data_IF_551506867488
#
_entry.id   IF_551506867488
#
_cell.length_a   1.000
_cell.length_b   1.000
_cell.length_c   1.000
_cell.angle_alpha   90.00
_cell.angle_beta   90.00
_cell.angle_gamma   90.00
#
_symmetry.space_group_name_H-M   'P 1'
#
loop_
_entity.id
_entity.type
_entity.pdbx_description
1 polymer ?
#
# COMPACT_ATOMS: atom_id res chain seq x y z
N UNK A 1 50.30 32.20 16.50
CA UNK A 1 49.43 33.03 16.48
C UNK A 1 47.80 32.52 15.97
N UNK A 2 47.37 31.60 16.08
CA UNK A 2 46.50 30.29 17.04
C UNK A 2 44.92 31.58 17.75
N UNK A 3 44.08 30.97 17.10
CA UNK A 3 42.75 31.81 16.82
C UNK A 3 42.00 32.36 18.12
N UNK A 4 40.58 32.02 17.88
CA UNK A 4 39.52 31.40 18.60
C UNK A 4 38.55 31.29 16.71
N UNK A 5 38.63 30.57 16.20
CA UNK A 5 37.81 29.62 15.79
C UNK A 5 36.75 28.31 16.17
N UNK A 6 36.19 28.42 17.41
CA UNK A 6 35.79 28.12 18.38
C UNK A 6 34.34 28.20 18.85
N UNK A 7 33.34 28.40 18.39
CA UNK A 7 31.54 28.53 18.66
C UNK A 7 31.22 27.82 17.71
N UNK A 8 31.75 25.87 17.07
CA UNK A 8 30.96 26.17 15.83
C UNK A 8 30.72 24.36 15.93
N UNK A 9 31.36 23.94 17.16
CA UNK A 9 30.70 22.18 16.82
C UNK A 9 30.62 21.95 18.92
N UNK A 10 29.67 20.73 19.19
CA UNK A 10 29.37 20.61 20.21
C UNK A 10 27.65 20.86 19.99
N UNK A 11 27.10 19.95 20.42
CA UNK A 11 26.93 18.64 20.73
C UNK A 11 25.76 18.55 19.60
N UNK A 12 25.98 17.61 18.78
CA UNK A 12 25.40 15.79 18.37
C UNK A 12 25.65 15.03 19.55
N UNK A 13 25.23 14.90 20.38
CA UNK A 13 25.51 13.51 21.53
C UNK A 13 23.73 13.10 21.48
N UNK A 14 23.91 11.16 21.29
CA UNK A 14 22.37 10.86 21.30
C UNK A 14 22.36 10.21 22.66
N UNK A 15 21.22 10.27 23.16
CA UNK A 15 20.49 10.20 24.49
C UNK A 15 20.39 11.29 25.40
N UNK A 16 19.66 12.16 24.91
CA UNK A 16 19.03 12.51 26.19
C UNK A 16 17.38 13.25 26.09
N UNK A 17 16.37 12.64 26.21
CA UNK A 17 14.97 13.00 26.13
C UNK A 17 14.81 13.99 27.18
N UNK A 18 15.10 15.47 27.71
CA UNK A 18 14.42 16.26 28.50
C UNK A 18 14.52 17.88 27.88
N UNK A 19 13.51 18.78 28.44
CA UNK A 19 12.91 19.61 27.53
C UNK A 19 14.25 20.88 27.74
N UNK A 20 14.99 21.36 26.83
CA UNK A 20 15.19 22.88 27.15
C UNK A 20 14.48 23.49 25.74
N UNK A 21 13.70 24.40 26.13
CA UNK A 21 13.16 25.28 25.62
C UNK A 21 14.23 26.25 25.39
N UNK A 22 14.33 26.27 24.56
CA UNK A 22 15.05 27.38 23.42
C UNK A 22 14.23 28.76 23.40
N UNK A 23 15.63 29.72 23.33
CA UNK A 23 15.02 30.92 23.83
C UNK A 23 13.70 31.11 22.78
N UNK A 24 13.11 32.37 22.91
CA UNK A 24 11.80 32.92 21.69
C UNK A 24 12.05 33.58 20.87
N UNK A 25 13.92 34.27 21.07
CA UNK A 25 14.39 34.88 20.24
C UNK A 25 15.47 34.82 19.39
N UNK A 26 15.65 33.75 18.67
CA UNK A 26 16.74 33.59 17.78
C UNK A 26 16.27 32.74 16.55
N UNK A 27 15.73 33.43 15.34
CA UNK A 27 15.20 33.07 14.27
C UNK A 27 16.80 33.27 13.38
N UNK A 28 17.66 32.20 13.00
CA UNK A 28 18.85 32.77 12.32
C UNK A 28 18.87 33.69 11.16
N UNK A 29 19.21 34.52 11.52
CA UNK A 29 18.95 36.06 10.73
C UNK A 29 20.09 35.44 9.45
N UNK A 30 20.25 35.24 7.92
CA UNK A 30 21.28 34.93 7.65
C UNK A 30 21.53 35.94 6.72
N UNK A 31 22.91 36.80 7.15
CA UNK A 31 23.52 37.83 6.59
C UNK A 31 23.41 38.14 4.68
N UNK A 32 23.15 39.07 4.43
CA UNK A 32 23.31 38.79 2.73
C UNK A 32 24.83 38.57 2.42
N UNK A 33 26.36 38.79 3.30
CA UNK A 33 27.83 38.89 2.68
C UNK A 33 27.89 37.16 2.69
N UNK A 34 26.78 36.15 2.90
CA UNK A 34 26.93 34.71 2.82
C UNK A 34 26.96 34.37 1.40
N UNK A 35 26.05 35.50 0.62
CA UNK A 35 25.80 34.92 -0.81
C UNK A 35 27.23 35.77 -1.89
N UNK A 36 28.13 36.40 -0.98
CA UNK A 36 29.30 36.60 -1.54
C UNK A 36 30.65 35.18 -1.52
N UNK A 37 30.17 34.18 -0.86
CA UNK A 37 31.00 32.85 -1.08
C UNK A 37 30.54 31.69 -2.20
N UNK A 38 29.28 32.21 -2.62
CA UNK A 38 28.98 31.22 -3.99
C UNK A 38 28.30 30.50 -3.70
N UNK A 39 27.22 30.17 -2.94
CA UNK A 39 26.05 29.36 -2.11
C UNK A 39 24.92 29.64 -2.66
N UNK A 40 24.47 29.38 -3.25
CA UNK A 40 22.68 29.54 -4.02
C UNK A 40 21.69 29.27 -2.67
N UNK A 41 21.22 30.17 -2.36
CA UNK A 41 20.33 29.86 -1.68
C UNK A 41 19.14 28.75 -1.96
N UNK A 42 18.31 27.59 -1.03
CA UNK A 42 17.70 26.81 -1.72
C UNK A 42 16.00 27.26 -1.53
N UNK A 43 15.02 26.24 -1.57
CA UNK A 43 13.94 26.56 -1.24
C UNK A 43 13.40 25.66 0.63
N UNK A 44 14.50 25.01 0.89
CA UNK A 44 14.67 24.51 2.19
C UNK A 44 14.73 25.81 3.30
N UNK A 45 16.02 27.00 2.40
CA UNK A 45 16.76 28.29 3.24
C UNK A 45 15.23 28.94 3.69
N UNK A 46 14.37 29.13 2.07
CA UNK A 46 13.04 29.76 2.00
C UNK A 46 11.23 29.56 3.21
N UNK A 47 11.94 28.01 3.38
CA UNK A 47 11.09 27.36 4.22
C UNK A 47 11.91 27.97 6.10
N UNK A 48 12.65 27.55 6.24
CA UNK A 48 13.28 27.76 7.45
C UNK A 48 13.31 29.42 8.07
N UNK A 49 13.43 30.00 7.38
CA UNK A 49 13.47 31.21 7.28
C UNK A 49 12.00 32.11 7.57
N UNK A 50 10.72 31.55 7.32
CA UNK A 50 9.73 31.58 8.23
C UNK A 50 9.11 31.35 9.58
N UNK A 51 10.42 30.70 10.52
CA UNK A 51 10.08 30.30 11.93
C UNK A 51 9.52 29.25 12.45
N UNK A 52 8.79 28.26 10.83
CA UNK A 52 7.88 27.65 10.77
C UNK A 52 8.61 26.01 10.92
N UNK A 53 9.85 26.25 10.68
CA UNK A 53 10.47 24.55 10.40
C UNK A 53 12.24 24.96 11.32
N UNK A 54 12.36 23.82 12.03
CA UNK A 54 13.11 23.55 12.73
C UNK A 54 14.68 23.15 12.25
N UNK A 55 14.31 22.40 11.19
CA UNK A 55 15.88 21.74 10.92
C UNK A 55 15.51 21.34 9.06
N UNK A 56 16.81 21.68 8.39
CA UNK A 56 16.70 21.54 7.05
C UNK A 56 16.07 19.96 6.19
N UNK A 57 16.40 19.27 7.51
CA UNK A 57 16.47 17.97 7.50
C UNK A 57 15.19 17.38 6.76
N UNK A 58 14.63 17.05 5.71
CA UNK A 58 13.56 16.72 5.37
C UNK A 58 12.51 17.53 4.70
N UNK A 59 13.22 18.78 4.44
CA UNK A 59 12.27 19.91 3.67
C UNK A 59 12.99 20.00 2.11
N UNK A 60 13.42 19.18 1.41
CA UNK A 60 13.60 18.70 0.12
C UNK A 60 12.34 18.04 0.00
N UNK A 61 12.20 17.17 0.38
CA UNK A 61 10.72 16.31 -0.04
C UNK A 61 9.84 16.92 0.67
N UNK A 62 8.36 16.00 0.16
CA UNK A 62 7.18 16.46 0.67
C UNK A 62 6.80 16.08 1.52
N UNK A 63 6.44 17.19 2.70
CA UNK A 63 5.91 16.60 4.26
C UNK A 63 4.54 16.14 3.70
N UNK A 64 3.87 14.89 3.97
CA UNK A 64 2.64 14.70 3.97
C UNK A 64 2.28 14.42 5.98
N UNK A 65 1.18 15.05 5.86
CA UNK A 65 0.18 15.16 6.73
C UNK A 65 -0.46 13.29 7.06
N UNK A 66 0.15 12.80 7.76
CA UNK A 66 -0.66 11.28 8.05
C UNK A 66 -1.98 11.35 9.39
N UNK A 67 -2.15 12.40 9.77
CA UNK A 67 -3.49 12.13 10.97
C UNK A 67 -3.42 13.46 11.20
N UNK A 68 -4.91 13.88 11.86
CA UNK A 68 -5.14 14.95 12.86
C UNK A 68 -4.26 15.64 13.62
N UNK A 69 -3.07 14.85 14.32
CA UNK A 69 -2.51 15.35 15.11
C UNK A 69 -1.49 16.81 14.39
N UNK A 70 -2.05 18.25 14.47
CA UNK A 70 -1.04 18.65 13.83
C UNK A 70 0.58 19.11 14.37
N UNK A 71 1.37 19.91 13.71
CA UNK A 71 2.63 20.39 14.30
C UNK A 71 2.44 21.47 15.45
N UNK A 72 3.08 21.28 16.17
CA UNK A 72 3.03 22.55 17.60
C UNK A 72 3.03 23.53 16.58
N UNK A 73 1.50 24.45 17.53
CA UNK A 73 1.78 25.88 16.90
C UNK A 73 2.50 26.49 17.03
N UNK A 74 3.59 26.68 15.53
CA UNK A 74 4.84 27.67 15.35
C UNK A 74 3.93 28.83 15.06
N UNK A 75 4.90 29.41 15.44
CA UNK A 75 4.47 31.53 15.44
C UNK A 75 5.39 31.69 13.84
N UNK A 76 4.73 32.17 13.07
CA UNK A 76 5.28 32.66 12.01
C UNK A 76 6.42 33.87 12.08
N UNK A 77 7.54 34.20 11.89
CA UNK A 77 8.48 35.24 11.93
C UNK A 77 8.45 36.27 11.62
N UNK A 78 8.15 37.35 12.26
CA UNK A 78 7.76 38.64 12.15
C UNK A 78 8.31 39.32 10.68
N UNK A 79 9.52 38.44 10.47
CA UNK A 79 10.83 39.20 9.24
C UNK A 79 10.32 38.03 8.35
N UNK A 80 9.56 37.07 8.39
CA UNK A 80 9.35 36.21 7.34
C UNK A 80 9.57 37.01 5.87
N UNK A 81 8.52 38.07 5.45
CA UNK A 81 8.30 38.67 4.22
C UNK A 81 9.67 39.12 3.86
N UNK A 82 10.48 40.03 4.59
CA UNK A 82 11.67 40.41 4.20
C UNK A 82 12.49 39.91 4.02
N UNK A 83 12.92 38.26 4.79
CA UNK A 83 13.99 37.52 4.32
C UNK A 83 13.47 36.85 3.36
N UNK A 84 12.18 36.34 3.29
CA UNK A 84 12.44 35.46 1.71
C UNK A 84 12.15 36.62 0.67
N UNK A 85 11.43 38.06 0.53
CA UNK A 85 12.21 38.56 -0.43
C UNK A 85 13.85 38.76 -1.04
N UNK A 86 14.63 38.83 0.22
CA UNK A 86 16.15 39.00 -0.05
C UNK A 86 16.62 38.01 -1.14
N UNK A 87 15.75 36.63 -0.38
CA UNK A 87 16.21 34.67 -0.78
C UNK A 87 15.51 35.23 -2.29
N UNK A 88 14.30 35.25 -2.57
CA UNK A 88 13.94 34.82 -3.81
C UNK A 88 14.17 35.96 -4.85
N UNK A 89 15.09 37.42 -4.46
CA UNK A 89 16.21 37.89 -5.45
C UNK A 89 16.92 37.33 -5.93
N UNK A 90 17.41 36.70 -5.34
CA UNK A 90 18.22 35.97 -6.01
C UNK A 90 18.64 34.97 -6.67
N UNK A 91 17.55 33.79 -6.76
CA UNK A 91 16.94 32.80 -7.51
C UNK A 91 15.28 32.44 -7.47
N UNK A 92 14.85 31.98 -8.47
CA UNK A 92 13.70 31.07 -8.59
C UNK A 92 13.86 29.88 -7.52
N UNK A 93 12.74 29.94 -5.94
CA UNK A 93 12.99 29.21 -5.32
C UNK A 93 11.60 28.16 -5.09
N UNK A 94 10.29 28.86 -5.46
CA UNK A 94 9.24 28.51 -5.09
C UNK A 94 9.01 27.59 -6.20
N UNK A 95 8.41 26.10 -5.79
CA UNK A 95 8.04 24.83 -6.45
C UNK A 95 7.15 24.32 -5.55
N UNK A 96 6.55 23.07 -6.44
CA UNK A 96 5.64 22.39 -5.49
C UNK A 96 6.05 21.47 -4.13
N UNK A 97 7.26 21.54 -4.05
CA UNK A 97 7.50 20.85 -2.67
C UNK A 97 7.55 22.44 -1.50
N UNK A 98 8.28 23.28 -1.50
CA UNK A 98 8.06 24.61 -1.14
C UNK A 98 6.33 24.65 -0.40
N UNK A 99 5.26 24.85 -1.91
CA UNK A 99 4.23 25.20 -1.32
C UNK A 99 3.65 24.45 -0.73
N UNK A 100 3.98 22.84 -0.71
CA UNK A 100 3.16 21.75 -0.11
C UNK A 100 3.37 21.91 1.49
N UNK A 101 5.06 21.93 1.04
CA UNK A 101 5.28 21.73 2.58
C UNK A 101 4.87 23.02 3.42
N UNK A 102 4.97 24.42 3.08
CA UNK A 102 4.25 25.53 3.74
C UNK A 102 2.83 25.44 4.10
N UNK A 103 1.99 24.65 3.26
CA UNK A 103 0.54 24.64 3.37
C UNK A 103 0.49 23.53 4.42
N UNK A 104 1.76 22.31 4.72
CA UNK A 104 1.38 21.65 5.98
C UNK A 104 1.35 22.23 7.32
N UNK A 105 1.67 23.08 7.44
CA UNK A 105 2.01 24.31 8.69
C UNK A 105 0.58 25.20 9.21
N UNK A 106 -0.58 25.12 7.66
CA UNK A 106 -1.83 25.72 8.19
C UNK A 106 -1.74 27.19 8.21
N UNK A 107 -0.38 28.15 7.95
CA UNK A 107 -0.33 29.73 7.83
C UNK A 107 -0.49 30.60 6.94
N UNK A 108 -2.24 30.51 6.82
CA UNK A 108 -2.82 30.80 5.04
C UNK A 108 -2.14 32.10 5.18
N UNK A 109 -1.55 33.00 5.51
CA UNK A 109 -1.18 34.52 4.94
C UNK A 109 0.40 34.12 4.59
N UNK A 110 1.13 33.09 4.87
CA UNK A 110 2.14 32.79 4.78
C UNK A 110 2.27 32.08 3.09
N UNK A 111 1.29 31.11 2.78
CA UNK A 111 1.01 30.47 1.65
C UNK A 111 0.55 31.53 0.76
N UNK A 112 -0.62 32.62 1.01
CA UNK A 112 -0.88 33.23 0.05
C UNK A 112 0.33 34.29 -0.06
N UNK A 113 1.33 34.56 0.21
CA UNK A 113 2.14 35.59 0.28
C UNK A 113 3.51 34.41 -1.33
N UNK A 114 3.13 33.06 -0.69
CA UNK A 114 4.08 32.27 -1.44
C UNK A 114 3.39 32.13 -3.01
N UNK A 115 2.24 32.05 -3.00
CA UNK A 115 1.28 31.87 -4.20
C UNK A 115 1.20 32.96 -5.22
N UNK A 116 1.25 34.14 -4.10
CA UNK A 116 1.35 35.49 -4.49
C UNK A 116 2.98 35.84 -5.82
N UNK A 117 4.11 35.41 -4.58
CA UNK A 117 5.71 35.36 -5.23
C UNK A 117 6.30 34.65 -6.50
N UNK A 118 5.58 33.14 -6.41
CA UNK A 118 5.66 31.98 -7.36
C UNK A 118 5.10 32.53 -9.16
N UNK A 119 3.30 33.20 -9.14
CA UNK A 119 2.99 33.86 -10.05
C UNK A 119 4.27 35.04 -10.45
N UNK A 120 5.35 35.87 -9.69
CA UNK A 120 6.07 36.33 -9.90
C UNK A 120 7.26 36.28 -10.18
N UNK A 121 7.38 34.94 -10.12
CA UNK A 121 8.76 33.76 -10.49
C UNK A 121 9.40 34.24 -12.21
N UNK A 122 10.60 34.48 -12.80
CA UNK A 122 10.61 34.22 -14.10
C UNK A 122 10.53 32.95 -14.73
N UNK A 123 10.72 32.15 -14.22
CA UNK A 123 10.20 30.44 -14.66
C UNK A 123 8.72 29.97 -14.15
N UNK A 124 7.87 31.18 -13.89
CA UNK A 124 6.41 31.06 -14.00
C UNK A 124 6.07 30.13 -14.95
N UNK A 125 5.81 29.14 -14.90
CA UNK A 125 4.96 28.51 -16.29
C UNK A 125 2.98 28.18 -15.71
N UNK A 126 2.13 28.41 -16.41
CA UNK A 126 0.83 28.01 -16.44
C UNK A 126 1.10 26.59 -15.58
N UNK A 127 1.79 25.80 -15.71
CA UNK A 127 1.63 24.52 -15.17
C UNK A 127 1.50 24.77 -13.45
N UNK A 128 0.00 23.89 -13.02
CA UNK A 128 -0.24 23.40 -11.43
C UNK A 128 0.75 23.13 -10.87
N UNK A 129 1.78 23.90 -9.80
CA UNK A 129 2.48 23.02 -8.86
C UNK A 129 1.64 22.68 -7.81
N UNK A 130 0.79 23.01 -7.52
CA UNK A 130 -0.07 22.12 -6.20
C UNK A 130 -0.41 21.03 -6.80
N UNK A 131 0.22 19.97 -5.61
CA UNK A 131 -0.17 18.70 -5.95
C UNK A 131 -1.21 18.14 -4.73
N UNK A 132 -1.81 17.29 -4.93
CA UNK A 132 -2.53 15.88 -4.17
C UNK A 132 -2.14 16.28 -3.41
N UNK A 133 -0.79 16.50 -2.74
CA UNK A 133 -0.76 16.43 -1.00
C UNK A 133 -0.31 17.83 -0.71
N UNK A 134 -0.65 19.16 -1.32
CA UNK A 134 -1.55 20.10 -1.04
C UNK A 134 -2.32 20.35 -0.74
N UNK A 135 -3.35 19.97 -1.34
CA UNK A 135 -5.08 20.01 -0.82
C UNK A 135 -4.97 19.30 0.39
N UNK A 136 -4.54 17.46 0.53
CA UNK A 136 -4.68 16.72 1.27
C UNK A 136 -4.48 17.34 2.84
N UNK A 137 -2.79 18.31 2.84
CA UNK A 137 -2.40 18.99 3.83
C UNK A 137 -3.30 19.95 4.05
N UNK A 138 -3.93 20.53 3.23
CA UNK A 138 -4.68 21.85 3.85
C UNK A 138 -6.16 21.17 4.42
N UNK A 139 -6.23 20.31 3.69
CA UNK A 139 -7.75 19.92 4.34
C UNK A 139 -7.50 18.82 5.87
N UNK A 140 -6.47 18.34 5.80
CA UNK A 140 -6.48 17.79 7.14
C UNK A 140 -5.81 19.06 8.35
N UNK A 141 -5.36 19.98 7.95
CA UNK A 141 -5.44 21.05 8.43
C UNK A 141 -6.77 21.56 9.29
N UNK A 142 -7.87 20.92 8.56
CA UNK A 142 -9.25 21.62 8.81
C UNK A 142 -9.76 22.81 8.63
N UNK A 143 -8.80 24.00 7.85
CA UNK A 143 -8.64 24.75 7.75
C UNK A 143 -9.63 25.43 6.03
N UNK A 144 -11.15 25.38 5.90
CA UNK A 144 -11.54 25.13 4.95
C UNK A 144 -10.96 26.33 3.93
N UNK A 145 -10.77 27.69 4.83
CA UNK A 145 -10.64 29.01 4.05
C UNK A 145 -8.89 28.51 2.87
N UNK A 146 -7.96 27.75 3.76
CA UNK A 146 -6.97 27.13 3.64
C UNK A 146 -7.17 26.95 2.10
N UNK A 147 -7.98 25.47 2.03
CA UNK A 147 -8.57 24.49 1.28
C UNK A 147 -8.69 25.56 0.11
N UNK A 148 -10.00 26.63 0.03
CA UNK A 148 -10.56 27.12 -1.15
C UNK A 148 -9.56 27.91 -1.67
N UNK A 149 -8.89 28.40 -0.39
CA UNK A 149 -7.27 29.68 -1.31
C UNK A 149 -6.48 28.55 -2.60
N UNK A 150 -6.89 27.49 -2.13
CA UNK A 150 -5.68 26.61 -3.03
C UNK A 150 -6.80 26.11 -4.09
N UNK A 151 -7.86 26.01 -4.30
CA UNK A 151 -8.89 25.14 -5.44
C UNK A 151 -8.42 27.05 -6.27
N UNK A 152 -8.58 28.05 -5.94
CA UNK A 152 -8.58 29.17 -6.43
C UNK A 152 -7.43 29.67 -7.25
N UNK A 153 -6.61 28.49 -6.71
CA UNK A 153 -5.13 28.64 -7.29
C UNK A 153 -4.90 27.72 -8.64
N UNK A 154 -5.30 27.13 -8.37
CA UNK A 154 -5.43 25.80 -9.80
C UNK A 154 -6.43 24.50 -9.20
N UNK A 155 -6.19 23.72 -10.29
CA UNK A 155 -7.07 22.46 -9.71
C UNK A 155 -5.92 20.91 -10.27
N UNK A 156 -5.89 19.99 -9.52
CA UNK A 156 -5.34 19.19 -10.21
C UNK A 156 -5.92 17.93 -9.52
N UNK A 157 -5.85 16.56 -9.93
CA UNK A 157 -6.71 15.56 -9.53
C UNK A 157 -5.90 14.66 -8.23
N UNK A 158 -6.23 14.41 -7.19
CA UNK A 158 -5.62 13.79 -6.02
C UNK A 158 -5.52 12.64 -5.96
N UNK A 159 -4.26 11.62 -5.93
CA UNK A 159 -4.13 10.39 -6.06
C UNK A 159 -3.95 9.97 -4.26
N UNK A 160 -3.88 11.23 -3.39
CA UNK A 160 -4.11 10.72 -1.90
C UNK A 160 -5.40 11.07 -1.56
N UNK A 161 -5.60 10.14 -0.84
CA UNK A 161 -7.45 10.46 -0.17
C UNK A 161 -6.90 10.32 1.52
N UNK A 162 -7.67 11.55 2.02
CA UNK A 162 -7.66 11.51 3.27
C UNK A 162 -8.86 10.84 4.32
N UNK A 163 -8.58 10.35 5.59
CA UNK A 163 -9.16 9.30 6.20
C UNK A 163 -10.18 9.88 7.15
N UNK A 164 -11.63 9.70 7.92
CA UNK A 164 -12.26 10.57 8.57
C UNK A 164 -11.32 10.15 10.15
N UNK A 165 -11.32 11.14 11.20
CA UNK A 165 -11.02 10.95 12.26
C UNK A 165 -11.56 10.08 13.24
N UNK A 166 -13.07 9.84 13.21
CA UNK A 166 -14.31 9.58 13.73
C UNK A 166 -15.30 9.63 12.86
N UNK A 167 -16.00 8.28 13.46
CA UNK A 167 -17.63 8.12 12.68
C UNK A 167 -18.42 9.54 12.57
N UNK A 168 -18.22 10.19 13.63
CA UNK A 168 -18.69 11.65 13.69
C UNK A 168 -17.87 12.96 13.11
N UNK A 169 -17.15 12.32 12.52
CA UNK A 169 -16.43 13.43 11.59
C UNK A 169 -17.36 14.25 10.45
N UNK A 170 -18.12 15.28 10.80
CA UNK A 170 -18.91 16.31 10.63
C UNK A 170 -18.02 16.93 8.71
N UNK A 171 -17.11 17.91 9.20
CA UNK A 171 -16.16 18.17 8.31
C UNK A 171 -15.75 17.41 7.40
N UNK A 172 -15.38 16.01 7.52
CA UNK A 172 -14.78 15.02 6.53
C UNK A 172 -15.90 14.66 5.76
N UNK A 173 -17.15 14.24 6.31
CA UNK A 173 -18.13 13.55 5.31
C UNK A 173 -18.60 14.88 4.45
N UNK A 174 -19.01 15.74 5.24
CA UNK A 174 -19.57 17.21 4.40
C UNK A 174 -18.76 17.67 3.46
N UNK A 175 -17.52 18.04 3.82
CA UNK A 175 -16.14 18.90 2.89
C UNK A 175 -15.98 17.41 1.60
N UNK A 176 -15.42 16.20 1.78
CA UNK A 176 -15.36 15.28 0.71
C UNK A 176 -16.33 15.32 -0.48
N UNK A 177 -17.45 15.27 -0.23
CA UNK A 177 -18.42 15.70 -1.90
C UNK A 177 -18.10 16.60 -2.20
N UNK A 178 -18.02 17.98 -1.34
CA UNK A 178 -17.52 19.42 -2.41
C UNK A 178 -16.53 18.86 -3.27
N UNK A 179 -15.00 18.31 -2.46
CA UNK A 179 -14.08 18.20 -3.21
C UNK A 179 -14.08 17.19 -4.29
N UNK A 180 -15.20 16.08 -4.55
CA UNK A 180 -15.19 15.58 -5.29
C UNK A 180 -15.70 16.23 -6.49
N UNK A 181 -16.77 17.19 -6.19
CA UNK A 181 -17.64 17.98 -7.09
C UNK A 181 -16.65 19.34 -8.23
N UNK A 182 -15.76 19.62 -7.18
CA UNK A 182 -14.72 20.25 -7.60
C UNK A 182 -13.60 19.92 -8.62
N UNK A 183 -13.70 17.83 -8.85
CA UNK A 183 -12.44 17.72 -9.15
C UNK A 183 -11.13 17.50 -8.78
N UNK A 184 -11.28 17.60 -7.63
CA UNK A 184 -9.68 17.57 -6.33
C UNK A 184 -9.71 16.24 -6.21
N UNK A 185 -10.60 14.96 -5.54
CA UNK A 185 -10.79 13.55 -6.07
C UNK A 185 -11.40 13.30 -6.15
N UNK A 186 -10.97 12.14 -6.69
CA UNK A 186 -11.96 11.04 -7.15
C UNK A 186 -13.29 10.51 -6.78
N UNK A 187 -13.99 10.38 -7.62
CA UNK A 187 -15.40 9.96 -7.13
C UNK A 187 -15.69 8.79 -6.40
N UNK A 188 -14.64 8.19 -6.36
CA UNK A 188 -15.10 6.67 -5.44
C UNK A 188 -14.01 6.88 -3.84
N UNK A 189 -13.54 8.50 -3.30
CA UNK A 189 -13.06 8.66 -2.97
C UNK A 189 -12.80 8.22 -1.55
N UNK A 190 -14.50 7.97 -0.90
CA UNK A 190 -14.70 6.76 0.24
C UNK A 190 -14.51 5.65 0.28
N UNK A 191 -14.52 5.00 -1.27
CA UNK A 191 -13.67 3.60 -1.35
C UNK A 191 -12.20 3.45 -0.98
N UNK A 192 -11.63 4.65 -1.62
CA UNK A 192 -10.25 4.92 -1.16
C UNK A 192 -9.91 5.07 0.26
N UNK A 193 -10.47 5.73 0.81
CA UNK A 193 -10.70 6.09 2.58
C UNK A 193 -10.42 4.47 3.17
N UNK A 194 -11.77 4.01 2.41
CA UNK A 194 -11.95 2.40 3.31
C UNK A 194 -10.66 1.59 3.23
N UNK A 195 -10.26 1.65 1.61
CA UNK A 195 -8.70 1.01 1.51
C UNK A 195 -7.75 1.77 2.54
N UNK A 196 -7.55 2.76 2.89
CA UNK A 196 -5.86 3.44 3.38
C UNK A 196 -6.77 2.98 5.09
N UNK A 197 -7.59 3.16 5.65
CA UNK A 197 -8.18 2.89 6.90
C UNK A 197 -7.87 1.40 7.29
N UNK A 198 -8.46 0.52 5.84
CA UNK A 198 -7.93 -0.81 6.00
C UNK A 198 -6.48 -1.30 6.67
N UNK A 199 -6.08 -0.42 6.03
CA UNK A 199 -4.46 -0.61 6.31
C UNK A 199 -3.69 -0.27 7.27
N UNK A 200 -4.12 0.83 7.83
CA UNK A 200 -3.35 1.37 8.91
C UNK A 200 -3.92 1.10 10.45
N UNK A 201 -5.67 0.86 10.18
CA UNK A 201 -6.16 0.28 11.53
C UNK A 201 -5.22 -1.01 12.09
N UNK A 202 -4.79 -1.52 13.44
CA UNK A 202 -4.68 -2.07 14.04
C UNK A 202 -6.06 -2.66 14.80
N UNK A 203 -5.93 -4.10 15.69
CA UNK A 203 -7.13 -4.80 16.43
C UNK A 203 -7.30 -4.29 17.10
N UNK A 204 -6.46 -3.68 18.17
CA UNK A 204 -6.85 -2.91 18.84
C UNK A 204 -7.32 -1.39 19.18
N UNK A 205 -7.26 -0.47 17.83
CA UNK A 205 -8.01 0.18 17.80
C UNK A 205 -9.90 0.02 17.27
N UNK A 206 -9.32 -1.43 17.40
CA UNK A 206 -10.34 -2.16 15.82
C UNK A 206 -11.90 -1.19 16.18
N UNK A 207 -12.99 -1.02 17.73
CA UNK A 207 -14.21 -0.56 17.99
C UNK A 207 -14.15 0.89 17.18
N UNK A 208 -13.00 1.74 17.68
CA UNK A 208 -13.03 2.87 17.02
C UNK A 208 -13.03 2.96 15.45
N UNK A 209 -12.41 2.54 14.85
CA UNK A 209 -12.24 1.98 13.17
C UNK A 209 -13.26 1.53 12.36
N UNK A 210 -13.88 1.05 13.46
CA UNK A 210 -15.60 0.10 12.51
C UNK A 210 -16.31 0.94 12.35
N UNK A 211 -16.40 1.69 13.71
CA UNK A 211 -17.84 3.01 13.61
C UNK A 211 -17.15 3.93 11.90
N UNK A 212 -16.10 4.04 12.25
CA UNK A 212 -15.93 4.79 10.85
C UNK A 212 -15.82 4.00 9.33
N UNK A 213 -14.87 2.63 9.89
CA UNK A 213 -15.89 1.74 7.95
C UNK A 213 -17.10 2.01 7.88
N UNK A 214 -17.96 1.71 8.98
CA UNK A 214 -19.78 1.54 9.21
C UNK A 214 -19.97 2.87 8.12
N UNK A 215 -19.47 4.33 8.44
CA UNK A 215 -19.92 5.15 8.37
C UNK A 215 -19.25 5.82 6.47
N UNK A 216 -17.80 5.21 6.29
CA UNK A 216 -17.26 4.90 4.61
C UNK A 216 -18.21 4.31 3.85
N UNK A 217 -19.00 3.17 4.93
CA UNK A 217 -20.14 2.13 3.66
C UNK A 217 -21.21 2.77 3.54
N UNK A 218 -22.14 3.68 4.22
CA UNK A 218 -23.14 4.49 4.25
C UNK A 218 -22.88 5.36 3.03
N UNK A 219 -22.29 6.30 2.92
CA UNK A 219 -21.64 7.55 2.54
C UNK A 219 -21.10 6.49 0.44
N UNK A 220 -21.15 5.30 0.74
CA UNK A 220 -21.28 4.52 -0.46
C UNK A 220 -19.93 4.09 -1.14
N UNK A 221 -18.93 4.10 -0.33
CA UNK A 221 -17.65 2.78 -0.27
C UNK A 221 -17.90 1.83 -0.38
N UNK A 222 -17.49 0.85 -1.49
CA UNK A 222 -17.58 -0.06 -1.84
C UNK A 222 -16.46 -1.12 -0.99
N UNK A 223 -16.38 -2.16 -0.35
CA UNK A 223 -15.33 -3.09 -0.28
C UNK A 223 -15.09 -4.04 -1.43
N UNK A 224 -14.16 -3.24 -1.88
CA UNK A 224 -12.71 -4.34 -3.13
C UNK A 224 -12.24 -5.22 -2.24
N UNK A 225 -11.68 -6.22 -3.79
CA UNK A 225 -10.53 -6.82 -2.98
C UNK A 225 -9.26 -6.07 -2.72
N UNK A 226 -9.21 -4.94 -2.92
CA UNK A 226 -7.94 -4.31 -2.43
C UNK A 226 -8.12 -3.86 -0.80
N UNK A 227 -9.44 -3.81 -0.63
CA UNK A 227 -9.58 -3.21 0.78
C UNK A 227 -9.42 -4.42 1.65
N UNK A 228 -9.94 -5.81 0.95
CA UNK A 228 -9.71 -7.26 2.03
C UNK A 228 -8.32 -7.56 1.96
N UNK A 229 -7.18 -7.01 0.78
CA UNK A 229 -5.94 -7.26 0.92
C UNK A 229 -5.35 -6.11 2.03
N UNK A 230 -5.34 -4.99 2.15
CA UNK A 230 -5.39 -3.92 2.85
C UNK A 230 -5.37 -4.49 4.13
N UNK A 231 -6.46 -4.82 4.09
CA UNK A 231 -6.56 -5.38 6.06
C UNK A 231 -5.82 -6.41 6.61
N UNK A 232 -5.15 -6.86 5.65
CA UNK A 232 -4.42 -8.18 5.62
C UNK A 232 -2.96 -7.56 6.60
N UNK A 233 -2.44 -6.38 5.93
CA UNK A 233 -1.07 -5.87 5.99
C UNK A 233 -1.10 -5.40 7.71
N UNK A 234 -0.13 -4.82 8.28
CA UNK A 234 0.15 -4.13 9.65
C UNK A 234 -0.79 -5.13 10.67
N UNK A 235 -0.96 -6.48 10.44
CA UNK A 235 -1.50 -7.29 11.59
C UNK A 235 -0.14 -7.67 12.80
N UNK A 236 -0.53 -7.94 13.69
CA UNK A 236 0.76 -8.65 14.93
C UNK A 236 1.02 -9.76 15.04
N UNK A 237 -0.26 -10.32 14.97
CA UNK A 237 0.06 -11.76 14.77
C UNK A 237 -0.44 -12.67 13.43
N UNK A 238 0.19 -12.79 12.44
CA UNK A 238 -0.14 -13.71 11.19
C UNK A 238 -0.41 -15.21 11.04
N UNK A 239 -1.17 -15.77 12.88
CA UNK A 239 -1.29 -17.35 12.63
C UNK A 239 -3.04 -16.74 13.00
N UNK A 240 -3.61 -15.60 12.72
CA UNK A 240 -4.94 -15.52 12.75
C UNK A 240 -5.58 -14.45 12.41
N UNK A 241 -6.20 -14.40 11.73
CA UNK A 241 -7.63 -12.89 10.55
C UNK A 241 -7.48 -12.26 11.80
N UNK A 242 -7.55 -10.61 11.43
CA UNK A 242 -7.40 -9.61 12.07
C UNK A 242 -9.03 -9.17 11.45
N UNK A 243 -9.65 -8.55 13.41
CA UNK A 243 -11.13 -7.95 13.26
C UNK A 243 -11.26 -7.20 12.23
N UNK A 244 -10.44 -6.32 11.59
CA UNK A 244 -10.95 -5.65 10.81
C UNK A 244 -10.98 -6.42 8.58
N UNK A 245 -10.23 -7.45 9.15
CA UNK A 245 -10.53 -8.61 8.20
C UNK A 245 -11.77 -8.83 8.13
N UNK A 246 -12.04 -9.96 8.97
CA UNK A 246 -13.21 -10.51 8.78
C UNK A 246 -14.51 -9.38 8.95
N UNK A 247 -14.14 -8.04 9.50
CA UNK A 247 -15.29 -7.32 9.55
C UNK A 247 -15.54 -6.77 7.88
N UNK A 248 -14.79 -6.73 7.10
CA UNK A 248 -14.63 -6.16 6.25
C UNK A 248 -15.33 -7.20 5.20
N UNK A 249 -14.43 -8.63 5.17
CA UNK A 249 -15.12 -9.94 4.13
C UNK A 249 -16.76 -9.55 4.54
N UNK A 250 -17.15 -9.66 5.63
CA UNK A 250 -18.95 -10.16 5.56
C UNK A 250 -19.10 -9.02 5.08
N UNK A 251 -19.17 -7.74 4.90
CA UNK A 251 -19.52 -6.21 4.31
C UNK A 251 -19.09 -6.85 2.64
N UNK A 252 -18.16 -7.81 2.04
CA UNK A 252 -17.65 -8.06 0.90
C UNK A 252 -18.80 -8.29 -0.13
N UNK A 253 -19.19 -7.94 -1.04
CA UNK A 253 -20.53 -8.37 -2.13
C UNK A 253 -19.46 -9.04 -3.22
N UNK A 254 -19.73 -9.98 -2.84
CA UNK A 254 -19.60 -11.62 -3.91
C UNK A 254 -20.93 -10.95 -5.21
N UNK A 255 -19.80 -10.21 -6.18
CA UNK A 255 -19.96 -10.24 -7.83
C UNK A 255 -19.77 -11.30 -8.63
N UNK A 256 -20.69 -12.39 -8.99
CA UNK A 256 -20.19 -13.34 -10.25
C UNK A 256 -19.32 -12.53 -10.75
N UNK A 257 -19.41 -11.03 -11.32
CA UNK A 257 -18.19 -10.83 -12.57
C UNK A 257 -17.24 -9.77 -12.21
N UNK A 258 -17.16 -9.85 -10.67
CA UNK A 258 -15.87 -8.93 -10.09
C UNK A 258 -15.15 -10.78 -9.34
N UNK A 259 -13.73 -10.34 -10.47
CA UNK A 259 -12.96 -11.57 -10.14
C UNK A 259 -12.01 -10.55 -8.94
N UNK A 260 -11.57 -11.82 -7.85
CA UNK A 260 -10.84 -10.99 -6.67
C UNK A 260 -9.54 -10.97 -7.02
N UNK A 261 -9.22 -9.89 -7.25
CA UNK A 261 -7.97 -10.02 -8.24
C UNK A 261 -6.81 -10.23 -6.90
N UNK A 262 -6.96 -9.32 -6.04
CA UNK A 262 -5.84 -9.46 -4.72
C UNK A 262 -5.68 -11.00 -4.25
N UNK A 263 -6.61 -12.14 -4.62
CA UNK A 263 -6.45 -13.44 -3.72
C UNK A 263 -4.90 -13.46 -3.46
N UNK A 264 -4.48 -13.69 -4.67
CA UNK A 264 -3.18 -14.31 -5.04
C UNK A 264 -1.88 -13.47 -3.87
N UNK A 265 -2.17 -12.16 -3.18
CA UNK A 265 -1.23 -11.06 -2.89
C UNK A 265 -1.74 -11.52 -1.53
N UNK A 266 -2.56 -12.28 -0.66
CA UNK A 266 -3.59 -12.87 0.35
C UNK A 266 -2.57 -13.96 0.72
N UNK A 267 -2.48 -14.68 -0.69
CA UNK A 267 -1.72 -16.28 -0.06
C UNK A 267 -0.64 -16.44 0.45
N UNK A 268 -0.06 -14.65 -0.60
CA UNK A 268 1.50 -14.68 0.44
C UNK A 268 1.88 -14.13 1.65
N UNK A 269 0.47 -13.73 2.38
CA UNK A 269 0.97 -13.32 3.91
C UNK A 269 0.69 -14.67 4.46
N UNK A 270 0.56 -15.94 3.87
CA UNK A 270 0.45 -17.21 4.88
C UNK A 270 -0.56 -17.28 5.48
N UNK A 271 -1.69 -16.25 5.92
CA UNK A 271 -2.48 -16.71 6.89
C UNK A 271 -3.51 -17.89 7.07
N UNK A 272 -3.64 -18.98 7.03
CA UNK A 272 -4.17 -19.75 6.91
C UNK A 272 -5.43 -19.83 7.46
N UNK A 273 -6.07 -18.57 8.09
CA UNK A 273 -7.87 -18.39 8.56
C UNK A 273 -8.42 -17.28 7.69
N UNK A 274 -7.22 -16.85 7.18
CA UNK A 274 -7.90 -15.50 6.15
C UNK A 274 -8.12 -16.40 5.30
N UNK A 275 -7.27 -17.58 4.63
CA UNK A 275 -7.54 -18.28 3.57
C UNK A 275 -9.30 -19.15 3.15
N UNK A 276 -9.22 -19.56 4.41
CA UNK A 276 -9.99 -20.27 4.79
C UNK A 276 -11.72 -19.37 4.77
N UNK A 277 -11.51 -18.33 5.24
CA UNK A 277 -12.51 -17.13 5.17
C UNK A 277 -12.78 -16.94 4.19
N UNK A 278 -11.48 -16.31 3.14
CA UNK A 278 -12.06 -16.07 2.07
C UNK A 278 -12.93 -17.33 1.19
N UNK A 279 -12.31 -18.58 1.56
CA UNK A 279 -13.06 -19.69 0.57
C UNK A 279 -14.40 -19.85 1.27
N UNK A 280 -14.70 -19.83 2.11
CA UNK A 280 -15.74 -20.29 3.14
C UNK A 280 -17.02 -18.67 2.89
N UNK A 281 -16.38 -17.44 2.41
CA UNK A 281 -16.81 -16.92 1.62
C UNK A 281 -17.72 -17.13 0.24
N UNK A 282 -16.97 -18.02 -0.61
CA UNK A 282 -17.41 -18.79 -2.02
C UNK A 282 -16.58 -18.07 -2.98
N UNK A 283 -15.39 -17.03 -2.52
CA UNK A 283 -14.96 -16.71 -3.66
C UNK A 283 -14.19 -18.27 -4.47
N UNK A 284 -14.27 -17.75 -5.75
CA UNK A 284 -13.28 -19.67 -6.56
C UNK A 284 -12.06 -19.19 -6.56
N UNK A 285 -11.03 -19.96 -6.59
CA UNK A 285 -9.94 -20.40 -6.63
C UNK A 285 -9.60 -20.07 -8.19
N UNK A 286 -9.33 -19.44 -9.06
CA UNK A 286 -8.92 -19.03 -10.51
C UNK A 286 -7.28 -19.19 -10.99
N UNK A 287 -7.14 -19.12 -12.23
CA UNK A 287 -5.59 -19.56 -12.53
C UNK A 287 -4.50 -18.51 -11.82
N UNK A 288 -4.96 -17.58 -11.91
CA UNK A 288 -3.91 -16.68 -11.43
C UNK A 288 -3.56 -17.28 -9.56
N UNK A 289 -5.10 -17.92 -8.88
CA UNK A 289 -4.30 -18.10 -7.53
C UNK A 289 -3.84 -19.35 -7.39
N UNK A 290 -3.37 -20.32 -7.75
CA UNK A 290 -3.08 -21.47 -8.13
C UNK A 290 -1.27 -20.88 -8.53
N UNK A 291 -1.39 -19.52 -9.45
CA UNK A 291 -0.14 -19.22 -9.78
C UNK A 291 0.59 -18.55 -8.83
N UNK A 292 -0.04 -17.77 -7.70
CA UNK A 292 0.46 -17.13 -6.31
C UNK A 292 0.84 -18.65 -5.87
N UNK A 293 0.30 -19.41 -5.57
CA UNK A 293 0.69 -20.70 -4.77
C UNK A 293 2.14 -21.34 -5.35
N UNK A 294 2.18 -21.13 -6.57
CA UNK A 294 3.32 -21.97 -7.57
C UNK A 294 4.91 -20.64 -7.25
N UNK A 295 4.69 -19.75 -6.64
CA UNK A 295 5.12 -18.50 -6.88
C UNK A 295 6.14 -18.51 -5.61
N UNK A 296 4.90 -18.53 -4.32
CA UNK A 296 5.08 -17.81 -3.06
C UNK A 296 5.19 -18.84 -2.19
N UNK A 297 5.24 -20.37 -2.49
CA UNK A 297 5.68 -21.59 -1.74
C UNK A 297 6.44 -22.33 -2.19
N UNK A 298 7.76 -22.37 -1.36
CA UNK A 298 8.58 -23.49 -1.60
C UNK A 298 8.47 -24.69 -0.99
N UNK A 299 7.71 -24.33 -0.05
CA UNK A 299 7.20 -25.72 1.15
C UNK A 299 5.54 -26.33 0.96
N UNK A 300 5.42 -27.20 0.00
CA UNK A 300 4.02 -27.70 -0.68
C UNK A 300 3.25 -28.23 0.61
N UNK A 301 3.77 -28.39 1.76
CA UNK A 301 3.07 -29.02 3.01
C UNK A 301 2.72 -27.75 3.90
N UNK A 302 2.76 -26.75 3.21
CA UNK A 302 2.41 -25.85 4.14
C UNK A 302 0.35 -25.76 4.01
N UNK A 303 0.09 -25.61 5.19
CA UNK A 303 -1.10 -26.15 5.34
C UNK A 303 -2.61 -25.20 4.32
N UNK A 304 -1.97 -23.57 3.82
CA UNK A 304 -2.60 -22.86 2.59
C UNK A 304 -2.79 -23.73 1.38
N UNK A 305 -1.65 -24.62 0.86
CA UNK A 305 -1.41 -25.23 -0.39
C UNK A 305 -2.53 -26.45 -0.41
N UNK A 306 -2.52 -26.89 0.87
CA UNK A 306 -3.66 -28.01 0.52
C UNK A 306 -4.91 -27.37 0.63
N UNK A 307 -5.47 -26.27 1.50
CA UNK A 307 -6.48 -25.88 1.45
C UNK A 307 -7.28 -25.12 0.54
N UNK A 308 -6.19 -24.21 -0.49
CA UNK A 308 -6.19 -23.47 -2.04
C UNK A 308 -6.92 -24.95 -2.64
N UNK A 309 -5.67 -25.51 -2.90
CA UNK A 309 -6.07 -26.91 -3.89
C UNK A 309 -7.25 -27.97 -3.56
N UNK A 310 -7.88 -27.79 -2.33
CA UNK A 310 -8.78 -28.22 -1.75
C UNK A 310 -10.33 -28.17 -2.14
N UNK A 311 -10.05 -27.06 -2.40
CA UNK A 311 -11.28 -26.23 -2.71
C UNK A 311 -11.85 -25.60 -4.10
N UNK A 312 -10.77 -26.34 -4.97
CA UNK A 312 -10.76 -26.70 -6.65
C UNK A 312 -12.16 -27.33 -6.64
N UNK A 313 -13.37 -27.29 -6.68
CA UNK A 313 -14.62 -28.39 -7.50
C UNK A 313 -14.36 -29.35 -8.07
N UNK A 314 -14.79 -30.75 -7.66
CA UNK A 314 -15.45 -31.57 -8.95
C UNK A 314 -15.65 -31.13 -10.31
N UNK A 315 -15.02 -30.88 -11.51
CA UNK A 315 -15.67 -30.47 -12.82
C UNK A 315 -15.05 -28.94 -13.06
N UNK A 316 -14.69 -28.42 -12.05
CA UNK A 316 -13.79 -27.49 -12.51
C UNK A 316 -12.85 -27.37 -13.96
N UNK A 317 -12.85 -26.65 -14.61
CA UNK A 317 -12.05 -26.54 -16.23
C UNK A 317 -10.47 -26.61 -15.75
N UNK A 318 -9.69 -25.75 -14.48
CA UNK A 318 -8.81 -25.78 -13.96
C UNK A 318 -7.96 -26.86 -13.53
N UNK A 319 -8.22 -28.18 -13.45
CA UNK A 319 -7.99 -29.21 -13.47
C UNK A 319 -7.27 -29.76 -15.00
N UNK A 320 -7.27 -29.82 -15.98
CA UNK A 320 -7.57 -29.95 -17.26
C UNK A 320 -6.91 -28.95 -18.31
N UNK A 321 -7.02 -27.67 -17.48
CA UNK A 321 -6.54 -26.23 -18.41
C UNK A 321 -4.92 -25.61 -17.53
N UNK A 322 -5.02 -25.72 -16.21
CA UNK A 322 -4.12 -24.81 -15.67
C UNK A 322 -2.70 -25.33 -15.87
N UNK A 323 -2.21 -26.36 -15.88
CA UNK A 323 -0.48 -26.76 -16.13
C UNK A 323 -0.43 -26.55 -17.58
N UNK A 324 -1.46 -26.62 -18.47
CA UNK A 324 -1.02 -25.91 -19.67
C UNK A 324 -0.81 -24.63 -20.02
N UNK A 325 -1.68 -23.70 -19.47
CA UNK A 325 -2.08 -22.54 -19.17
C UNK A 325 -0.16 -22.09 -17.90
N UNK A 326 0.19 -22.77 -17.29
CA UNK A 326 1.70 -22.81 -16.77
C UNK A 326 2.71 -22.67 -17.61
N UNK A 327 2.37 -23.78 -18.50
CA UNK A 327 3.84 -23.74 -19.68
C UNK A 327 3.89 -23.35 -20.40
N UNK A 328 3.19 -22.78 -21.01
CA UNK A 328 2.86 -21.24 -22.10
C UNK A 328 3.99 -20.09 -21.44
N UNK A 329 4.18 -19.88 -20.02
CA UNK A 329 4.89 -18.96 -19.49
C UNK A 329 6.63 -19.24 -19.47
N UNK A 330 6.58 -20.23 -19.64
CA UNK A 330 7.83 -21.16 -20.25
C UNK A 330 8.75 -20.86 -21.13
N UNK A 331 9.19 -19.53 -21.26
CA UNK A 331 9.92 -19.28 -23.16
C UNK A 331 10.89 -20.73 -23.18
N UNK A 332 11.87 -20.82 -22.55
CA UNK A 332 13.09 -21.58 -23.02
C UNK A 332 12.82 -22.71 -21.66
N UNK A 333 13.48 -24.06 -21.59
CA UNK A 333 13.37 -25.01 -20.93
C UNK A 333 13.92 -24.51 -19.33
N UNK A 334 13.53 -25.27 -18.62
CA UNK A 334 13.60 -25.51 -17.33
C UNK A 334 15.32 -25.33 -17.06
N UNK A 335 15.58 -24.57 -16.08
CA UNK A 335 17.03 -24.53 -15.40
C UNK A 335 16.76 -25.48 -14.18
N UNK A 336 17.73 -25.56 -13.65
CA UNK A 336 18.13 -26.87 -12.18
C UNK A 336 16.92 -26.89 -11.38
N UNK A 337 17.29 -25.45 -10.84
CA UNK A 337 15.94 -25.15 -9.66
C UNK A 337 14.52 -24.90 -10.16
N UNK A 338 14.32 -24.30 -11.09
CA UNK A 338 12.95 -24.60 -11.79
C UNK A 338 12.67 -26.17 -12.45
N UNK A 339 13.03 -26.44 -12.76
CA UNK A 339 13.25 -28.06 -12.26
C UNK A 339 12.90 -28.90 -11.34
N UNK A 340 13.34 -28.67 -10.03
CA UNK A 340 12.90 -29.29 -9.30
C UNK A 340 11.68 -28.48 -9.00
N UNK A 341 11.10 -27.02 -9.38
CA UNK A 341 10.12 -26.83 -8.34
C UNK A 341 8.89 -27.29 -9.11
N UNK A 342 9.19 -26.88 -10.27
CA UNK A 342 7.99 -27.27 -11.44
C UNK A 342 7.50 -28.58 -10.90
N UNK A 343 8.70 -29.39 -11.02
CA UNK A 343 8.03 -31.27 -10.93
C UNK A 343 7.22 -31.69 -9.38
N UNK A 344 8.04 -30.78 -8.28
CA UNK A 344 7.18 -30.73 -6.94
C UNK A 344 5.65 -30.55 -6.98
N UNK A 345 5.49 -28.69 -7.36
CA UNK A 345 4.30 -28.48 -7.36
C UNK A 345 3.16 -29.25 -8.33
N UNK A 346 3.91 -29.51 -9.65
CA UNK A 346 2.96 -30.55 -10.58
C UNK A 346 2.29 -32.10 -9.86
N UNK A 347 3.27 -32.57 -9.53
CA UNK A 347 3.10 -33.87 -8.64
C UNK A 347 2.02 -33.64 -7.38
N UNK A 348 2.62 -32.51 -6.95
CA UNK A 348 1.43 -32.04 -5.57
C UNK A 348 0.11 -32.07 -6.62
N UNK A 349 -0.05 -30.59 -7.66
CA UNK A 349 -1.31 -30.86 -8.36
C UNK A 349 -1.91 -32.16 -8.51
N UNK A 350 -1.20 -32.96 -8.77
CA UNK A 350 -1.93 -34.35 -9.00
C UNK A 350 -2.53 -35.17 -8.06
N UNK A 351 -1.99 -34.66 -6.77
CA UNK A 351 -2.68 -34.90 -5.63
C UNK A 351 -4.06 -34.62 -5.59
N UNK A 352 -4.40 -33.57 -5.70
CA UNK A 352 -5.58 -32.89 -6.16
C UNK A 352 -6.54 -33.64 -7.22
N UNK A 353 -5.70 -33.88 -8.12
CA UNK A 353 -6.72 -34.06 -9.18
C UNK A 353 -6.39 -33.55 -10.74
N UNK A 354 -5.45 -32.46 -10.77
CA UNK A 354 -4.92 -32.41 -11.79
C UNK A 354 -4.00 -32.83 -12.64
N UNK A 355 -4.06 -32.81 -14.05
CA UNK A 355 -3.64 -33.11 -15.32
C UNK A 355 -3.11 -32.85 -16.47
N UNK A 356 -2.38 -33.08 -17.19
CA UNK A 356 -2.20 -32.43 -18.49
C UNK A 356 -2.72 -33.48 -19.62
N UNK A 357 -3.32 -32.48 -20.15
CA UNK A 357 -3.98 -32.93 -21.74
C UNK A 357 -2.82 -33.30 -22.89
N UNK A 358 -3.26 -34.75 -23.42
CA UNK A 358 -2.37 -35.23 -24.49
C UNK A 358 -2.26 -33.91 -25.77
N UNK A 359 -2.69 -33.13 -25.83
CA UNK A 359 -2.61 -31.60 -26.68
C UNK A 359 -1.60 -31.11 -25.90
N UNK A 360 -1.17 -31.15 -25.05
CA UNK A 360 -0.36 -29.76 -24.35
C UNK A 360 0.98 -30.72 -24.47
N UNK A 361 1.20 -32.32 -24.42
CA UNK A 361 2.63 -32.88 -24.25
C UNK A 361 2.76 -33.04 -26.11
N UNK A 362 1.91 -33.26 -26.83
CA UNK A 362 2.18 -32.83 -28.58
C UNK A 362 2.50 -31.87 -28.83
N UNK A 363 2.47 -30.50 -28.33
CA UNK A 363 2.64 -29.25 -28.70
C UNK A 363 4.09 -29.35 -27.96
N UNK A 364 4.72 -29.59 -26.60
CA UNK A 364 5.64 -29.00 -26.06
C UNK A 364 6.61 -30.46 -26.37
N UNK A 365 6.46 -31.42 -26.76
CA UNK A 365 7.24 -32.66 -27.77
C UNK A 365 7.52 -31.90 -29.16
N UNK A 366 6.41 -31.42 -29.53
CA UNK A 366 6.57 -30.85 -31.32
C UNK A 366 7.73 -29.53 -30.90
N UNK A 367 7.97 -28.50 -29.98
CA UNK A 367 8.77 -27.53 -30.03
C UNK A 367 10.18 -28.23 -30.13
N UNK A 368 10.22 -29.43 -29.40
CA UNK A 368 11.88 -29.46 -29.30
C UNK A 368 12.86 -29.19 -28.44
N UNK A 369 12.43 -27.84 -28.01
CA UNK A 369 13.18 -27.33 -27.44
C UNK A 369 12.85 -27.10 -25.84
N UNK A 370 11.90 -27.64 -25.43
CA UNK A 370 11.85 -28.56 -24.03
C UNK A 370 11.77 -29.76 -23.20
N UNK A 371 12.53 -30.19 -23.61
CA UNK A 371 13.10 -31.56 -22.86
C UNK A 371 12.35 -31.94 -21.67
N UNK A 372 12.79 -31.06 -20.60
CA UNK A 372 13.14 -31.11 -19.34
C UNK A 372 11.45 -30.92 -18.74
N UNK A 373 11.06 -30.39 -19.27
CA UNK A 373 9.52 -29.65 -19.41
C UNK A 373 8.43 -30.68 -19.71
N UNK A 374 8.63 -31.37 -20.82
CA UNK A 374 8.36 -32.46 -21.42
C UNK A 374 8.47 -33.74 -20.27
N UNK A 375 9.50 -33.63 -19.98
CA UNK A 375 9.96 -35.13 -18.85
C UNK A 375 8.88 -34.71 -17.55
N UNK A 376 8.85 -33.55 -17.42
CA UNK A 376 7.82 -33.74 -16.09
C UNK A 376 6.30 -33.68 -16.47
N UNK A 377 5.82 -33.24 -17.33
CA UNK A 377 4.56 -33.35 -18.15
C UNK A 377 3.94 -34.92 -18.17
N UNK A 378 4.59 -35.51 -18.74
CA UNK A 378 4.48 -36.76 -18.58
C UNK A 378 4.35 -37.98 -17.83
N UNK A 379 5.02 -36.79 -16.56
CA UNK A 379 4.69 -37.56 -15.16
C UNK A 379 3.45 -37.43 -14.60
N UNK A 380 2.55 -36.07 -15.07
CA UNK A 380 1.16 -35.59 -14.39
C UNK A 380 -0.13 -35.72 -15.62
N UNK A 381 0.20 -37.06 -16.30
CA UNK A 381 -0.65 -37.15 -17.16
C UNK A 381 -2.35 -37.73 -16.50
N UNK A 382 -3.44 -37.66 -17.30
CA UNK A 382 -4.64 -38.32 -17.08
C UNK A 382 -4.80 -39.44 -16.24
N UNK A 383 -3.61 -40.91 -16.60
CA UNK A 383 -3.68 -41.58 -16.38
C UNK A 383 -3.11 -42.00 -14.95
N UNK A 384 -1.85 -41.17 -14.69
CA UNK A 384 -1.19 -40.79 -13.60
C UNK A 384 -1.87 -40.51 -12.88
N UNK A 385 -2.63 -39.27 -12.76
CA UNK A 385 -3.33 -38.83 -11.93
C UNK A 385 -4.50 -39.40 -11.18
N UNK A 386 -4.96 -40.71 -12.00
CA UNK A 386 -6.17 -41.89 -11.45
C UNK A 386 -5.27 -42.79 -10.66
N UNK A 387 -3.98 -43.10 -10.84
CA UNK A 387 -3.04 -43.91 -10.75
C UNK A 387 -2.93 -43.52 -9.03
N UNK A 388 -2.57 -42.37 -9.24
CA UNK A 388 -2.12 -41.54 -7.59
C UNK A 388 -3.50 -41.24 -7.00
N UNK A 389 -5.00 -40.88 -7.44
CA UNK A 389 -5.78 -40.47 -6.92
C UNK A 389 -6.65 -42.55 -6.16
N UNK A 390 -6.18 -43.14 -7.03
CA UNK A 390 -6.56 -44.52 -6.27
C UNK A 390 -5.87 -45.29 -5.04
N UNK A 391 -4.56 -44.99 -5.34
CA UNK A 391 -3.49 -45.31 -4.10
C UNK A 391 -3.93 -44.64 -2.68
N UNK A 392 -4.01 -43.08 -3.00
CA UNK A 392 -5.00 -42.37 -1.60
C UNK A 392 -6.28 -42.65 -1.23
N UNK A 393 -6.96 -43.06 -2.10
CA UNK A 393 -8.22 -44.21 -1.59
C UNK A 393 -8.41 -45.35 -0.79
N UNK A 394 -7.45 -45.83 -1.42
CA UNK A 394 -6.79 -47.65 -0.98
C UNK A 394 -6.01 -47.05 0.63
N UNK A 395 -5.52 -46.14 0.74
CA UNK A 395 -4.42 -45.53 1.82
C UNK A 395 -5.94 -44.87 2.77
N UNK A 396 -6.80 -44.19 2.59
CA UNK A 396 -7.57 -43.57 3.14
C UNK A 396 -8.55 -44.80 3.71
N UNK A 397 -9.04 -45.56 3.08
CA UNK A 397 -10.00 -46.86 3.26
C UNK A 397 -9.15 -48.09 4.47
N UNK A 398 -7.20 -47.86 4.69
CA UNK A 398 -6.90 -49.10 5.40
C UNK A 398 -6.98 -48.06 6.33
N UNK A 399 -6.64 -47.14 6.20
CA UNK A 399 -6.39 -45.84 8.32
C UNK A 399 -7.72 -45.72 8.84
N UNK A 400 -9.05 -45.82 7.83
CA UNK A 400 -10.37 -45.76 8.52
C UNK A 400 -10.44 -47.34 9.05
N UNK A 401 -10.11 -48.12 8.33
CA UNK A 401 -10.26 -49.49 8.81
C UNK A 401 -9.79 -49.34 10.52
N UNK A 402 -8.00 -49.74 10.41
CA UNK A 402 -7.16 -49.51 11.14
C UNK A 402 -7.78 -48.37 12.93
N UNK A 403 -8.54 -47.07 12.41
CA UNK A 403 -8.65 -46.74 13.75
C UNK A 403 -10.24 -47.43 14.38
N UNK A 404 -11.01 -47.91 13.29
CA UNK A 404 -12.37 -48.32 13.75
C UNK A 404 -11.66 -50.00 14.41
N UNK A 405 -11.05 -50.41 13.95
CA UNK A 405 -10.44 -51.75 15.06
C UNK A 405 -9.54 -51.83 16.44
N UNK A 406 -8.85 -50.50 16.32
CA UNK A 406 -8.38 -49.76 17.59
C UNK A 406 -9.39 -49.35 18.63
N UNK A 407 -10.59 -48.85 18.13
CA UNK A 407 -11.51 -48.80 19.08
C UNK A 407 -12.61 -49.58 19.41
N UNK A 408 -12.33 -50.96 18.72
CA UNK A 408 -13.00 -52.42 19.40
C UNK A 408 -12.53 -53.07 20.79
N UNK A 409 -10.96 -52.69 20.57
CA UNK A 409 -9.97 -53.05 22.16
C UNK A 409 -9.79 -52.21 22.94
N UNK A 410 -10.99 -51.20 23.32
CA UNK A 410 -11.29 -50.81 25.08
C UNK A 410 -12.51 -51.80 25.56
#
# INVERSE_FOLDING_TARGET
>A
MQEPFEQLIIALDEDDASATKLPVESTPFIPPEIWKAGVSPTGSSLLISSGLFSSPLNLESIIRLSSWEHMPNTVLSPTVVQANDILLKATDLINQVVITNAVSTGHKEYVEYLLTKWQQQHNYTSLNILSTHTFHNAFLRRDWNLVELLIDACLDESDFVPVPSSASDEYYFTRIPELVNLGVYPTDVFTLSLERMARISTDDEFAKTEECMEKLLEFGAVVTSKVLYNATLNRLDTSKSSLRFKFLLDKFALDPQSEFKDFGYVIGHTCLEDIQLILAKGIPVTATVLGALYEDFSNLDHPVVGEVLSAVKPGNPLFKTYIGQITETFHNDLDNYNYHRTKAFFVKLQEYGFWVPQEVLDQVQASGNKPLLLGILKMVTKEEMRNVMRRKQFHEKMMMRSKQFGKKKK
#
